data_IF_208867206961
#
_entry.id   IF_208867206961
#
_cell.length_a   1.000
_cell.length_b   1.000
_cell.length_c   1.000
_cell.angle_alpha   90.00
_cell.angle_beta   90.00
_cell.angle_gamma   90.00
#
_symmetry.space_group_name_H-M   'P 1'
#
loop_
_entity.id
_entity.type
_entity.pdbx_description
1 polymer ?
#
# COMPACT_ATOMS: atom_id res chain seq x y z
N UNK A 1 41.24 6.16 37.43
CA UNK A 1 39.92 7.02 37.21
C UNK A 1 38.91 6.40 37.29
N UNK A 2 37.49 6.67 38.12
CA UNK A 2 36.45 5.84 38.10
C UNK A 2 35.55 6.70 37.17
N UNK A 3 35.27 6.46 35.91
CA UNK A 3 33.70 6.95 35.58
C UNK A 3 32.96 6.76 36.08
N UNK A 4 32.43 7.53 36.46
CA UNK A 4 30.75 8.20 37.54
C UNK A 4 30.00 7.54 35.91
N UNK A 5 29.43 6.17 36.48
CA UNK A 5 28.36 5.59 35.31
C UNK A 5 26.86 6.79 35.71
N UNK A 6 26.67 8.01 34.83
CA UNK A 6 25.83 8.56 35.37
C UNK A 6 24.28 7.59 34.77
N UNK A 7 23.48 7.71 35.88
CA UNK A 7 22.32 6.83 36.00
C UNK A 7 21.22 7.82 35.14
N UNK A 8 20.87 7.88 33.87
CA UNK A 8 19.74 9.07 33.33
C UNK A 8 18.85 8.92 34.01
N UNK A 9 18.29 10.24 34.69
CA UNK A 9 16.98 9.91 35.90
C UNK A 9 16.00 10.15 34.62
N UNK A 10 14.75 9.74 34.46
CA UNK A 10 13.61 9.89 33.63
C UNK A 10 13.91 8.82 32.44
N UNK A 11 13.98 7.77 32.37
CA UNK A 11 13.82 7.42 30.93
C UNK A 11 12.42 7.59 30.07
N UNK A 12 12.50 7.82 28.92
CA UNK A 12 11.40 6.71 28.02
C UNK A 12 10.65 5.63 28.36
N UNK A 13 9.72 5.76 28.71
CA UNK A 13 9.10 4.46 29.07
C UNK A 13 9.28 3.29 27.62
N UNK A 14 9.51 2.16 27.59
CA UNK A 14 9.54 1.51 26.20
C UNK A 14 7.76 1.55 26.09
N UNK A 15 7.08 1.28 24.58
CA UNK A 15 6.02 0.79 24.41
C UNK A 15 5.86 -0.36 24.75
N UNK A 16 5.11 -0.88 26.00
CA UNK A 16 4.54 -2.23 26.96
C UNK A 16 4.07 -3.05 25.90
N UNK A 17 4.30 -3.41 24.44
CA UNK A 17 3.14 -4.35 23.75
C UNK A 17 2.82 -5.57 24.39
N UNK A 18 1.69 -6.30 24.55
CA UNK A 18 1.79 -7.48 24.78
C UNK A 18 2.20 -8.06 23.45
N UNK A 19 3.29 -9.01 23.47
CA UNK A 19 3.62 -9.80 22.32
C UNK A 19 2.33 -11.01 21.73
N UNK A 20 2.06 -10.59 20.79
CA UNK A 20 1.01 -11.02 19.84
C UNK A 20 1.91 -11.70 18.63
N UNK A 21 1.36 -12.89 18.50
CA UNK A 21 1.71 -13.73 17.11
C UNK A 21 1.54 -12.38 15.89
N UNK A 22 2.24 -12.44 14.85
CA UNK A 22 1.89 -11.29 13.64
C UNK A 22 0.92 -12.04 13.01
N UNK A 23 -0.27 -11.08 12.57
CA UNK A 23 -1.24 -11.88 12.05
C UNK A 23 -1.03 -12.18 10.05
N UNK A 24 -0.11 -11.31 9.77
CA UNK A 24 0.72 -11.99 8.74
C UNK A 24 1.93 -11.84 8.55
N UNK A 25 2.22 -13.40 9.65
CA UNK A 25 3.98 -13.44 9.26
C UNK A 25 4.71 -13.65 8.07
N UNK A 26 3.93 -14.63 7.21
CA UNK A 26 4.24 -14.70 5.91
C UNK A 26 4.46 -13.24 5.12
N UNK A 27 4.32 -12.43 5.16
CA UNK A 27 4.21 -10.98 4.69
C UNK A 27 5.67 -10.18 4.80
N UNK A 28 5.94 -9.75 3.82
CA UNK A 28 7.25 -8.74 3.28
C UNK A 28 6.77 -7.55 4.58
N UNK A 29 7.88 -7.32 5.48
CA UNK A 29 7.51 -6.56 5.99
C UNK A 29 8.03 -5.30 5.83
N UNK A 30 7.65 -3.86 5.30
CA UNK A 30 8.47 -3.49 4.64
C UNK A 30 8.19 -1.57 5.61
N UNK A 31 8.96 -0.65 5.52
CA UNK A 31 8.73 0.45 6.51
C UNK A 31 7.64 1.61 5.85
N UNK A 32 6.92 1.36 5.01
CA UNK A 32 5.31 2.11 4.96
C UNK A 32 5.12 1.70 3.37
N UNK A 33 3.74 1.89 3.12
CA UNK A 33 2.82 1.30 1.61
C UNK A 33 3.76 1.97 0.66
N UNK A 34 4.12 3.09 0.96
CA UNK A 34 5.14 3.72 -0.39
C UNK A 34 6.14 2.80 -1.39
N UNK A 35 6.46 2.08 0.12
CA UNK A 35 7.92 1.42 -0.20
C UNK A 35 7.51 -0.22 -0.60
N UNK A 36 6.53 -0.52 0.08
CA UNK A 36 5.56 -1.75 -0.54
C UNK A 36 5.22 -1.36 -1.89
N UNK A 37 4.60 -0.14 -2.28
CA UNK A 37 4.25 -0.19 -3.67
C UNK A 37 5.61 -0.43 -4.66
N UNK A 38 6.58 0.34 -4.22
CA UNK A 38 8.07 0.08 -4.73
C UNK A 38 8.54 -0.61 -4.69
N UNK A 39 8.26 -1.82 -3.91
CA UNK A 39 9.04 -3.14 -4.43
C UNK A 39 8.43 -4.26 -5.03
N UNK A 40 6.64 -3.84 -4.99
CA UNK A 40 6.00 -4.71 -5.81
C UNK A 40 6.02 -4.22 -7.47
N UNK A 41 6.35 -3.34 -7.67
CA UNK A 41 6.78 -2.36 -9.02
C UNK A 41 7.99 -2.87 -9.82
N UNK A 42 8.78 -2.89 -8.81
CA UNK A 42 10.12 -3.43 -9.18
C UNK A 42 9.98 -4.78 -9.62
N UNK A 43 9.46 -5.53 -8.70
CA UNK A 43 9.41 -6.98 -8.83
C UNK A 43 8.53 -7.39 -10.06
N UNK A 44 7.51 -6.83 -10.16
CA UNK A 44 6.22 -7.02 -11.59
C UNK A 44 6.50 -6.55 -12.99
N UNK A 45 7.78 -5.37 -13.05
CA UNK A 45 7.68 -5.19 -13.91
C UNK A 45 6.75 -4.39 -15.30
N UNK A 46 5.83 -3.88 -14.36
CA UNK A 46 4.57 -3.18 -14.72
C UNK A 46 5.16 -1.44 -16.02
N UNK A 47 4.66 -1.67 -16.72
CA UNK A 47 4.84 -0.38 -18.21
C UNK A 47 3.67 0.75 -17.58
N UNK A 48 2.87 0.51 -17.41
CA UNK A 48 1.91 1.48 -16.40
C UNK A 48 0.78 0.78 -15.52
N UNK A 49 0.93 2.00 -15.02
CA UNK A 49 -0.15 1.83 -13.35
C UNK A 49 -1.57 2.60 -13.21
N UNK A 50 -2.70 2.44 -13.88
CA UNK A 50 -3.92 2.99 -13.20
C UNK A 50 -3.86 3.32 -11.99
N UNK A 51 -3.72 4.59 -11.12
CA UNK A 51 -3.95 4.95 -9.98
C UNK A 51 -5.39 5.58 -9.69
N UNK A 52 -6.37 5.25 -8.79
CA UNK A 52 -6.95 6.44 -8.18
C UNK A 52 -7.10 7.87 -8.20
N UNK A 53 -7.79 8.94 -8.75
CA UNK A 53 -7.40 10.37 -8.69
C UNK A 53 -7.30 10.48 -7.10
N UNK A 54 -8.29 10.29 -6.62
CA UNK A 54 -8.32 10.53 -5.33
C UNK A 54 -7.48 9.57 -4.08
N UNK A 55 -6.20 9.73 -4.32
CA UNK A 55 -4.43 9.29 -3.29
C UNK A 55 -4.28 10.06 -2.83
N UNK A 56 -3.20 9.90 -2.36
CA UNK A 56 -2.01 10.36 -1.84
C UNK A 56 -0.68 10.94 -2.52
N UNK A 57 0.09 11.74 -3.09
CA UNK A 57 1.04 11.82 -3.69
C UNK A 57 1.99 10.67 -3.20
N UNK A 58 2.21 10.31 -2.36
CA UNK A 58 3.15 9.34 -1.76
C UNK A 58 2.80 7.78 -2.25
N UNK A 59 1.62 7.70 -2.94
CA UNK A 59 1.01 6.61 -3.77
C UNK A 59 1.74 7.17 -5.14
N UNK A 60 2.05 7.91 -5.75
CA UNK A 60 2.39 8.31 -7.10
C UNK A 60 3.90 8.22 -7.64
N UNK A 61 4.60 8.91 -5.76
CA UNK A 61 6.23 9.25 -6.14
C UNK A 61 6.55 7.82 -6.39
N UNK A 62 6.77 6.37 -6.02
CA UNK A 62 7.26 5.57 -6.23
C UNK A 62 7.37 5.01 -7.71
N UNK A 63 5.67 5.68 -8.40
CA UNK A 63 5.40 5.46 -9.66
C UNK A 63 6.32 6.21 -10.90
N UNK A 64 6.65 7.17 -10.35
CA UNK A 64 7.46 8.58 -11.40
C UNK A 64 9.18 8.05 -11.03
N UNK A 65 9.39 7.87 -9.66
CA UNK A 65 10.56 7.30 -9.35
C UNK A 65 10.98 5.89 -10.32
N UNK A 66 10.48 5.17 -10.70
CA UNK A 66 10.49 4.30 -11.64
C UNK A 66 10.44 4.52 -12.80
N UNK A 67 10.31 5.55 -13.77
CA UNK A 67 9.82 5.75 -14.39
C UNK A 67 8.85 4.75 -15.26
N UNK A 68 7.90 4.72 -15.03
CA UNK A 68 5.98 4.30 -14.90
C UNK A 68 5.72 5.00 -15.48
N UNK A 69 4.67 4.61 -16.35
CA UNK A 69 3.32 5.86 -17.12
C UNK A 69 2.58 5.03 -16.07
N UNK A 70 1.74 6.16 -16.13
CA UNK A 70 0.37 6.27 -15.04
C UNK A 70 -0.35 6.89 -15.68
N UNK A 71 -1.87 7.14 -15.24
CA UNK A 71 -3.31 7.02 -15.55
C UNK A 71 -3.84 7.15 -14.23
N UNK A 72 -4.97 8.36 -14.25
CA UNK A 72 -5.57 8.59 -12.92
C UNK A 72 -6.78 7.97 -13.48
N UNK A 73 -7.70 7.33 -12.86
CA UNK A 73 -9.34 7.03 -12.78
C UNK A 73 -10.17 7.83 -11.78
N UNK A 74 -11.62 7.72 -11.79
CA UNK A 74 -12.16 8.31 -10.90
C UNK A 74 -12.95 7.50 -10.10
N UNK A 75 -13.28 7.57 -9.38
CA UNK A 75 -14.27 6.84 -8.10
C UNK A 75 -15.37 7.50 -8.04
N UNK A 76 -16.81 6.67 -8.17
CA UNK A 76 -18.02 7.53 -7.63
C UNK A 76 -18.21 7.62 -5.87
N UNK A 77 -19.36 7.94 -5.60
CA UNK A 77 -19.53 8.33 -4.13
C UNK A 77 -20.01 6.78 -3.75
N UNK A 78 -19.55 5.76 -4.35
CA UNK A 78 -19.57 4.53 -3.31
C UNK A 78 -17.71 4.14 -3.30
N UNK A 79 -17.31 4.99 -3.65
CA UNK A 79 -15.61 4.65 -4.10
C UNK A 79 -15.38 3.08 -5.32
N UNK A 80 -16.26 3.23 -6.18
CA UNK A 80 -16.37 2.61 -6.98
C UNK A 80 -15.73 3.31 -8.36
N UNK A 81 -14.86 2.09 -9.41
CA UNK A 81 -14.16 2.60 -10.37
C UNK A 81 -15.47 2.78 -11.45
N UNK A 82 -14.77 4.45 -11.67
CA UNK A 82 -15.91 5.22 -13.01
C UNK A 82 -15.93 4.61 -14.39
N UNK A 83 -14.49 4.58 -14.87
CA UNK A 83 -14.04 4.43 -15.96
C UNK A 83 -14.00 2.43 -16.17
N UNK A 84 -14.05 2.17 -17.44
CA UNK A 84 -14.29 0.69 -18.08
C UNK A 84 -12.56 0.65 -18.19
N UNK A 85 -11.60 -0.13 -17.26
CA UNK A 85 -10.50 0.13 -17.27
C UNK A 85 -9.97 -1.04 -17.95
N UNK A 86 -9.89 -1.12 -19.31
CA UNK A 86 -9.28 -2.73 -19.80
C UNK A 86 -7.49 -2.32 -19.96
N UNK A 87 -6.91 -3.13 -19.41
CA UNK A 87 -5.31 -3.63 -18.82
C UNK A 87 -4.78 -4.55 -20.17
N UNK A 88 -3.58 -3.80 -20.76
CA UNK A 88 -2.87 -4.47 -21.27
C UNK A 88 -2.15 -5.64 -20.30
N UNK A 89 -1.34 -6.85 -20.98
CA UNK A 89 -0.72 -7.84 -20.60
C UNK A 89 0.27 -6.68 -19.36
N UNK A 90 1.20 -6.01 -19.31
CA UNK A 90 1.85 -5.06 -18.34
C UNK A 90 1.23 -4.08 -17.94
N UNK A 91 0.25 -4.01 -17.71
CA UNK A 91 -0.27 -3.11 -16.80
C UNK A 91 -0.84 -3.63 -15.72
N UNK A 92 -1.26 -2.72 -14.82
CA UNK A 92 -2.09 -2.41 -13.62
C UNK A 92 -2.89 -1.79 -13.26
N UNK A 93 -3.42 -2.23 -12.06
CA UNK A 93 -4.52 -1.03 -11.10
C UNK A 93 -4.27 -1.24 -10.18
N UNK A 94 -3.91 -0.22 -9.28
CA UNK A 94 -3.88 0.05 -7.92
C UNK A 94 -5.08 0.33 -7.57
N UNK A 95 -5.93 -0.39 -6.62
CA UNK A 95 -7.09 0.04 -5.85
C UNK A 95 -7.09 0.53 -4.15
N UNK A 96 -7.53 1.43 -3.85
CA UNK A 96 -7.04 1.70 -2.33
C UNK A 96 -8.79 1.34 -1.60
N UNK A 97 -8.37 0.08 -0.51
CA UNK A 97 -9.70 -0.08 -0.19
C UNK A 97 -9.67 1.35 0.95
N UNK A 98 -10.78 1.94 0.87
CA UNK A 98 -11.04 3.26 1.95
C UNK A 98 -11.97 2.56 2.67
N UNK A 99 -10.75 3.27 3.79
CA UNK A 99 -11.60 2.83 5.38
C UNK A 99 -11.77 1.66 5.73
N UNK A 100 -11.49 0.30 4.77
CA UNK A 100 -11.60 -0.92 5.08
C UNK A 100 -12.74 -1.55 4.64
N UNK A 101 -13.77 -0.24 4.73
CA UNK A 101 -15.58 -0.59 4.07
C UNK A 101 -16.22 -1.23 2.68
N UNK A 102 -14.96 -1.85 2.01
CA UNK A 102 -15.31 -2.02 0.09
C UNK A 102 -14.81 -3.45 0.11
N UNK A 103 -14.64 -4.63 1.21
CA UNK A 103 -13.96 -5.37 0.67
C UNK A 103 -14.97 -5.96 -0.20
N UNK A 104 -16.29 -6.61 -0.42
CA UNK A 104 -16.60 -6.99 -1.45
C UNK A 104 -16.78 -6.20 -3.19
N UNK A 105 -16.24 -4.92 -2.91
CA UNK A 105 -15.87 -4.69 -4.20
C UNK A 105 -14.51 -4.92 -5.01
N UNK A 106 -13.63 -4.95 -3.37
CA UNK A 106 -12.16 -5.27 -3.41
C UNK A 106 -12.24 -6.81 -4.58
N UNK A 107 -13.00 -7.92 -3.72
CA UNK A 107 -13.32 -9.36 -4.22
C UNK A 107 -13.54 -9.15 -5.83
N UNK A 108 -14.60 -8.48 -6.36
CA UNK A 108 -14.98 -8.14 -7.32
C UNK A 108 -13.54 -7.92 -8.52
N UNK A 109 -12.88 -6.36 -7.72
CA UNK A 109 -11.49 -6.27 -8.30
C UNK A 109 -10.80 -7.65 -8.87
N UNK A 110 -10.52 -8.20 -7.36
CA UNK A 110 -9.39 -9.46 -7.58
C UNK A 110 -10.32 -10.20 -8.98
N UNK A 111 -11.28 -10.53 -8.78
CA UNK A 111 -12.05 -11.90 -9.49
C UNK A 111 -11.49 -11.16 -11.81
N UNK A 112 -11.91 -9.82 -11.65
CA UNK A 112 -11.73 -9.34 -12.66
C UNK A 112 -10.43 -8.95 -12.80
N UNK A 113 -9.55 -8.55 -12.18
CA UNK A 113 -7.86 -8.14 -12.41
C UNK A 113 -6.77 -8.98 -12.42
N UNK A 114 -7.14 -10.05 -11.29
CA UNK A 114 -6.51 -11.03 -10.85
C UNK A 114 -5.01 -10.60 -10.57
N UNK A 115 -3.89 -11.13 -11.37
CA UNK A 115 -2.33 -10.66 -10.81
C UNK A 115 -2.00 -9.31 -11.25
N UNK A 116 -2.75 -8.28 -12.20
CA UNK A 116 -3.24 -7.38 -12.29
C UNK A 116 -3.36 -6.21 -11.60
N UNK A 117 -3.37 -6.63 -10.40
CA UNK A 117 -4.43 -5.60 -9.17
C UNK A 117 -3.94 -5.97 -8.31
N UNK A 118 -3.46 -4.26 -7.67
CA UNK A 118 -2.60 -4.15 -6.32
C UNK A 118 -4.02 -3.35 -5.65
N UNK A 119 -3.97 -3.97 -5.10
CA UNK A 119 -4.66 -3.11 -3.19
C UNK A 119 -4.00 -2.62 -2.26
N UNK A 120 -4.05 -2.10 -2.23
CA UNK A 120 -3.80 -0.40 -0.74
C UNK A 120 -4.85 -1.14 0.22
N UNK A 121 -4.36 -1.42 1.10
CA UNK A 121 -4.81 -1.59 2.51
C UNK A 121 -4.54 -0.96 3.74
N UNK A 122 -3.48 0.18 3.19
CA UNK A 122 -3.24 1.24 4.23
C UNK A 122 -4.49 1.54 5.11
N UNK A 123 -5.55 2.14 4.56
CA UNK A 123 -7.16 2.28 5.46
C UNK A 123 -7.82 1.27 5.71
N UNK A 124 -7.46 -0.15 5.72
CA UNK A 124 -7.99 -1.19 6.42
C UNK A 124 -7.03 -1.93 7.06
N UNK A 125 -7.72 -2.31 8.51
CA UNK A 125 -6.34 -3.11 9.18
C UNK A 125 -6.82 -4.87 9.13
N UNK A 126 -8.09 -5.07 9.34
CA UNK A 126 -8.35 -6.96 8.75
C UNK A 126 -9.78 -6.81 7.52
#
# INVERSE_FOLDING_TARGET
MNEKTITPIGGYFELELPHFPEIHAEAIALNSGRFCLEYILRCRKYTKLYVPYFTCDSAVEPIVKLGISYEFYHIDKNYHIVEDINLLENEALMYTNYWGLHDDYCWKLVSKYKKQLILDYTQAFF
#
